data_IF_146967736440
#
_entry.id   IF_146967736440
#
_cell.length_a   1.000
_cell.length_b   1.000
_cell.length_c   1.000
_cell.angle_alpha   90.00
_cell.angle_beta   90.00
_cell.angle_gamma   90.00
#
_symmetry.space_group_name_H-M   'P 1'
#
loop_
_entity.id
_entity.type
_entity.pdbx_description
1 polymer ?
#
# COMPACT_ATOMS: atom_id res chain seq x y z
N UNK A 1 7.08 -29.81 -2.85
CA UNK A 1 6.77 -28.43 -3.00
C UNK A 1 5.70 -28.33 -4.23
N UNK A 2 4.71 -27.84 -3.34
CA UNK A 2 3.47 -27.16 -4.34
C UNK A 2 3.53 -26.20 -4.91
N UNK A 3 3.04 -26.03 -6.13
CA UNK A 3 3.05 -24.69 -6.83
C UNK A 3 1.74 -24.07 -5.95
N UNK A 4 2.59 -22.95 -5.35
CA UNK A 4 1.22 -22.00 -4.91
C UNK A 4 0.54 -21.72 -6.03
N UNK A 5 -0.48 -21.99 -6.11
CA UNK A 5 -1.68 -21.45 -7.14
C UNK A 5 -1.81 -19.89 -6.79
N UNK A 6 -1.23 -19.03 -8.23
CA UNK A 6 -1.32 -17.75 -8.35
C UNK A 6 -2.94 -17.15 -8.54
N UNK A 7 -3.30 -16.74 -7.60
CA UNK A 7 -4.65 -15.88 -7.40
C UNK A 7 -4.80 -14.81 -8.74
N UNK A 8 -5.57 -14.83 -9.58
CA UNK A 8 -6.10 -14.13 -10.28
C UNK A 8 -7.25 -13.04 -9.73
N UNK A 9 -7.14 -11.59 -10.13
CA UNK A 9 -7.40 -10.52 -9.68
C UNK A 9 -8.52 -9.67 -10.69
N UNK A 10 -9.38 -9.69 -10.73
CA UNK A 10 -9.92 -8.56 -11.64
C UNK A 10 -9.81 -7.29 -10.70
N UNK A 11 -9.27 -5.87 -11.56
CA UNK A 11 -8.82 -5.04 -11.01
C UNK A 11 -10.15 -3.88 -11.20
N UNK A 12 -10.99 -3.98 -11.70
CA UNK A 12 -12.12 -3.55 -12.51
C UNK A 12 -13.20 -3.63 -11.80
N UNK A 13 -13.15 -5.11 -10.59
CA UNK A 13 -14.43 -5.45 -9.62
C UNK A 13 -14.99 -4.27 -9.29
N UNK A 14 -16.07 -4.20 -8.90
CA UNK A 14 -16.91 -2.95 -7.67
C UNK A 14 -16.61 -1.80 -8.65
N UNK A 15 -16.35 -1.02 -7.92
CA UNK A 15 -15.34 0.04 -8.01
C UNK A 15 -14.29 0.52 -9.00
N UNK A 16 -13.65 -0.69 -8.69
CA UNK A 16 -12.15 -0.77 -9.56
C UNK A 16 -11.32 0.11 -9.12
N UNK A 17 -11.14 0.80 -8.33
CA UNK A 17 -10.57 1.88 -7.52
C UNK A 17 -9.50 1.22 -6.88
N UNK A 18 -8.16 1.64 -6.05
CA UNK A 18 -6.99 1.68 -5.42
C UNK A 18 -6.80 0.55 -4.53
N UNK A 19 -8.25 -0.02 -4.10
CA UNK A 19 -8.18 -0.12 -3.04
C UNK A 19 -8.15 -1.80 -3.11
N UNK A 20 -8.47 -1.99 -4.38
CA UNK A 20 -8.33 -4.11 -4.54
C UNK A 20 -6.98 -4.23 -4.29
N UNK A 21 -5.88 -3.17 -5.07
CA UNK A 21 -4.41 -3.26 -5.40
C UNK A 21 -3.65 -3.10 -3.88
N UNK A 22 -3.80 -2.61 -2.97
CA UNK A 22 -3.48 -2.27 -1.96
C UNK A 22 -4.16 -3.43 -0.44
N UNK A 23 -5.22 -3.74 -0.73
CA UNK A 23 -5.72 -4.70 0.15
C UNK A 23 -5.09 -6.23 -0.20
N UNK A 24 -5.02 -6.46 -1.33
CA UNK A 24 -4.59 -7.41 -2.14
C UNK A 24 -2.89 -7.65 -1.82
N UNK A 25 -2.12 -6.28 -1.45
CA UNK A 25 -0.58 -6.65 -1.60
C UNK A 25 -0.41 -6.80 0.16
N UNK A 26 -1.33 -6.42 0.50
CA UNK A 26 -1.41 -6.56 2.47
C UNK A 26 -1.66 -8.03 2.37
N UNK A 27 -2.50 -8.32 2.05
CA UNK A 27 -3.06 -9.99 1.92
C UNK A 27 -1.82 -10.87 1.66
N UNK A 28 -1.58 -10.56 0.45
CA UNK A 28 -0.26 -11.08 -0.02
C UNK A 28 0.88 -11.51 1.13
N UNK A 29 1.29 -10.42 1.45
CA UNK A 29 2.40 -10.60 2.28
C UNK A 29 2.18 -11.22 3.45
N UNK A 30 0.85 -11.23 4.23
CA UNK A 30 -0.15 -11.79 5.22
C UNK A 30 0.20 -13.55 5.12
N UNK A 31 -0.55 -14.20 3.70
CA UNK A 31 -0.93 -15.19 3.89
C UNK A 31 0.16 -15.98 2.80
N UNK A 32 1.23 -15.23 2.15
CA UNK A 32 2.53 -15.77 1.74
C UNK A 32 1.78 -16.11 0.75
N UNK A 33 0.22 -15.85 -0.39
CA UNK A 33 0.15 -16.32 -1.67
C UNK A 33 0.51 -15.65 -2.77
N UNK A 34 0.58 -15.53 -3.58
CA UNK A 34 1.02 -14.79 -4.94
C UNK A 34 -0.29 -14.72 -5.42
N UNK A 35 -0.50 -13.37 -6.15
CA UNK A 35 -1.32 -12.68 -6.63
C UNK A 35 -0.78 -12.07 -8.14
N UNK A 36 -1.85 -12.51 -9.30
CA UNK A 36 -1.37 -11.21 -10.41
C UNK A 36 -3.04 -10.66 -10.57
N UNK A 37 -3.03 -9.52 -11.16
CA UNK A 37 -3.76 -8.33 -11.11
C UNK A 37 -4.30 -7.72 -12.49
N UNK A 38 -5.35 -8.24 -13.24
CA UNK A 38 -5.66 -7.29 -14.03
C UNK A 38 -6.45 -6.73 -14.57
N UNK A 39 -6.93 -5.59 -15.48
CA UNK A 39 -7.99 -4.46 -15.65
C UNK A 39 -7.43 -3.64 -14.68
N UNK A 40 -6.46 -2.67 -14.33
CA UNK A 40 -6.29 -2.28 -12.93
C UNK A 40 -6.72 -1.06 -13.13
N UNK A 41 -7.60 -0.88 -12.81
CA UNK A 41 -8.40 0.96 -12.72
C UNK A 41 -9.32 1.00 -14.19
N UNK A 42 -9.31 0.18 -14.43
CA UNK A 42 -9.73 -0.37 -16.11
C UNK A 42 -11.35 1.18 -16.37
N UNK A 43 -12.01 1.00 -15.17
CA UNK A 43 -12.99 2.11 -15.41
C UNK A 43 -12.41 3.76 -15.18
N UNK A 44 -11.40 3.79 -14.07
CA UNK A 44 -11.35 5.34 -13.98
C UNK A 44 -10.90 6.04 -15.30
N UNK A 45 -10.90 7.76 -15.05
CA UNK A 45 -10.32 8.12 -16.44
C UNK A 45 -8.83 8.29 -16.57
N UNK A 46 -8.06 8.02 -15.37
CA UNK A 46 -6.75 7.56 -15.65
C UNK A 46 -6.46 5.52 -15.44
N UNK A 47 -6.38 4.89 -16.62
CA UNK A 47 -6.62 3.35 -15.88
C UNK A 47 -5.29 3.19 -16.01
N UNK A 48 -4.74 1.81 -15.22
CA UNK A 48 -3.69 1.74 -14.90
C UNK A 48 -3.26 2.06 -13.41
N UNK A 49 -1.51 1.66 -12.69
CA UNK A 49 -1.37 2.61 -12.11
C UNK A 49 -0.52 3.30 -11.97
N UNK A 50 -1.82 4.61 -11.26
CA UNK A 50 -0.77 6.02 -10.84
C UNK A 50 0.50 5.90 -9.79
N UNK A 51 0.94 7.15 -10.06
CA UNK A 51 2.61 7.10 -8.97
C UNK A 51 2.09 6.84 -7.64
N UNK A 52 0.69 7.22 -7.44
CA UNK A 52 0.61 6.48 -5.65
C UNK A 52 0.39 4.81 -5.51
N UNK A 53 -0.11 4.05 -6.47
CA UNK A 53 -0.39 2.92 -6.52
C UNK A 53 0.74 1.97 -6.74
N UNK A 54 1.79 2.95 -7.45
CA UNK A 54 3.21 2.49 -7.86
C UNK A 54 4.01 2.08 -6.18
N UNK A 55 4.06 3.08 -5.47
CA UNK A 55 4.46 3.52 -4.27
C UNK A 55 3.79 2.25 -3.39
N UNK A 56 2.20 2.00 -3.66
CA UNK A 56 1.91 0.73 -2.51
C UNK A 56 3.21 -0.68 -3.30
N UNK A 57 3.06 -0.39 -4.40
CA UNK A 57 3.67 -1.68 -4.70
C UNK A 57 4.98 -2.25 -4.65
N UNK A 58 5.54 -0.88 -4.43
CA UNK A 58 6.96 -1.02 -4.32
C UNK A 58 7.65 -0.65 -2.83
N UNK A 59 6.46 -0.21 -2.17
CA UNK A 59 6.63 -0.36 -0.84
C UNK A 59 5.87 -1.71 -0.07
N UNK A 60 5.29 -2.44 -0.51
CA UNK A 60 4.99 -3.63 -0.35
C UNK A 60 6.06 -4.61 -0.46
N UNK A 61 6.53 -4.49 -1.74
CA UNK A 61 7.74 -5.50 -2.48
C UNK A 61 8.78 -5.03 -1.81
N UNK A 62 8.95 -4.13 -0.76
CA UNK A 62 10.44 -3.30 -0.24
C UNK A 62 10.34 -4.18 1.28
N UNK A 63 9.14 -4.06 1.64
CA UNK A 63 8.99 -4.90 3.58
C UNK A 63 9.07 -6.01 3.61
N UNK A 64 8.25 -6.68 2.03
CA UNK A 64 8.30 -8.82 1.80
C UNK A 64 9.08 -9.07 0.94
N UNK A 65 10.32 -8.47 1.06
CA UNK A 65 11.48 -9.08 -0.23
C UNK A 65 10.37 -9.48 -0.87
N UNK A 66 9.64 -8.93 -1.80
CA UNK A 66 8.79 -9.41 -2.90
C UNK A 66 9.22 -8.90 -3.96
N UNK A 67 8.59 -9.92 -5.28
CA UNK A 67 8.91 -9.98 -6.48
C UNK A 67 7.76 -9.27 -7.16
N UNK A 68 7.72 -7.84 -7.98
CA UNK A 68 6.63 -7.40 -8.35
C UNK A 68 7.26 -7.26 -10.22
N UNK A 69 6.56 -7.58 -10.79
CA UNK A 69 6.59 -8.15 -12.78
C UNK A 69 5.29 -6.96 -12.98
N UNK A 70 5.87 -6.55 -14.06
CA UNK A 70 5.17 -5.94 -14.55
C UNK A 70 4.33 -4.42 -14.35
N UNK A 71 5.11 -4.34 -12.94
CA UNK A 71 4.36 -2.81 -12.29
C UNK A 71 5.43 -1.62 -12.68
N UNK A 72 4.76 -0.99 -13.06
CA UNK A 72 4.55 0.84 -13.35
C UNK A 72 3.90 2.04 -13.83
N UNK A 73 4.27 2.97 -13.84
CA UNK A 73 3.24 3.96 -14.02
C UNK A 73 2.28 3.44 -15.45
N UNK A 74 1.34 3.40 -14.62
CA UNK A 74 0.18 2.73 -16.63
C UNK A 74 0.25 1.71 -16.93
N UNK A 75 0.76 0.65 -15.76
CA UNK A 75 0.39 -0.90 -15.70
C UNK A 75 -1.19 -1.00 -15.90
N UNK A 76 -1.30 -1.84 -16.88
CA UNK A 76 -2.65 -2.58 -16.81
C UNK A 76 -3.23 -3.56 -16.07
N UNK A 77 -1.70 -4.37 -15.93
CA UNK A 77 -2.04 -5.65 -15.08
C UNK A 77 0.14 -5.55 -14.35
N UNK A 78 -0.26 -6.34 -13.47
CA UNK A 78 0.90 -6.71 -12.64
C UNK A 78 0.80 -8.04 -12.10
N UNK A 79 2.16 -8.74 -11.65
CA UNK A 79 2.34 -9.60 -10.69
C UNK A 79 2.87 -9.72 -9.39
N UNK A 80 2.77 -10.08 -8.24
CA UNK A 80 3.42 -10.26 -6.89
C UNK A 80 3.48 -11.07 -6.06
N UNK A 81 4.68 -11.48 -6.26
CA UNK A 81 5.32 -12.84 -5.50
C UNK A 81 5.81 -12.47 -4.17
N UNK A 82 4.98 -12.75 -2.92
CA UNK A 82 5.49 -12.18 -1.50
C UNK A 82 6.64 -12.84 -1.39
N UNK A 83 7.64 -12.56 -0.57
CA UNK A 83 8.48 -13.48 0.37
C UNK A 83 8.48 -12.86 1.93
N UNK A 84 9.59 -13.01 2.56
CA UNK A 84 9.56 -12.68 3.57
C UNK A 84 8.98 -11.33 4.02
N UNK A 85 8.32 -11.24 5.31
CA UNK A 85 8.12 -9.81 5.75
C UNK A 85 9.35 -9.47 6.59
N UNK A 86 10.06 -8.36 6.15
CA UNK A 86 11.63 -7.73 6.87
C UNK A 86 10.93 -6.61 7.57
N UNK A 87 11.27 -6.64 8.87
CA UNK A 87 10.84 -5.42 9.84
C UNK A 87 12.36 -4.43 9.75
N UNK A 88 12.45 -3.22 9.59
CA UNK A 88 13.07 -2.04 9.18
C UNK A 88 12.88 -0.71 9.48
N UNK A 89 14.16 0.11 9.02
CA UNK A 89 13.52 1.78 8.44
C UNK A 89 13.36 2.07 6.82
N UNK A 90 12.27 2.41 6.46
CA UNK A 90 11.88 2.80 5.22
C UNK A 90 11.51 3.77 5.13
N UNK A 91 11.84 4.47 4.13
CA UNK A 91 11.61 5.59 3.42
C UNK A 91 10.52 5.18 1.95
N UNK A 92 9.50 5.86 1.90
CA UNK A 92 8.68 5.74 0.83
C UNK A 92 8.08 6.96 -0.04
N UNK A 93 8.27 7.50 -1.07
CA UNK A 93 8.78 9.07 -1.70
C UNK A 93 7.75 8.96 -2.65
N UNK A 94 6.13 9.28 -2.52
CA UNK A 94 5.24 9.28 -3.93
C UNK A 94 5.92 10.25 -5.07
N UNK A 95 5.96 11.07 -4.74
CA UNK A 95 6.95 12.19 -5.95
C UNK A 95 6.00 13.12 -6.17
N UNK A 96 4.46 13.30 -5.31
CA UNK A 96 3.64 14.31 -6.20
C UNK A 96 2.89 14.61 -4.70
N UNK A 97 1.84 14.80 -4.73
CA UNK A 97 0.28 15.17 -3.49
C UNK A 97 -0.30 14.01 -3.55
N UNK A 98 0.32 12.96 -4.13
CA UNK A 98 -0.78 11.16 -3.83
C UNK A 98 -0.83 11.32 -2.34
N UNK A 99 -1.77 10.44 -1.83
CA UNK A 99 -2.26 10.34 -0.28
C UNK A 99 -1.30 9.11 0.26
N UNK A 100 -0.29 9.05 1.59
CA UNK A 100 0.52 8.65 2.20
C UNK A 100 -0.06 7.68 3.01
N UNK A 101 -1.45 8.23 3.11
CA UNK A 101 -2.06 7.64 4.36
C UNK A 101 -2.78 6.00 3.39
N UNK A 102 -2.85 6.16 2.14
CA UNK A 102 -3.44 5.03 1.39
C UNK A 102 -1.99 3.91 0.84
N UNK A 103 -0.75 4.78 0.91
CA UNK A 103 0.23 3.91 0.76
C UNK A 103 0.74 3.26 2.29
N UNK A 104 0.25 3.75 3.08
CA UNK A 104 0.55 2.87 4.48
C UNK A 104 -0.62 2.03 4.77
N UNK A 105 -1.96 1.80 3.88
CA UNK A 105 -2.80 0.86 4.08
C UNK A 105 -2.15 -0.36 3.83
N UNK A 106 -1.13 -0.63 2.65
CA UNK A 106 -0.64 -1.69 1.84
C UNK A 106 0.34 -2.40 2.68
N UNK A 107 0.88 -1.42 3.60
CA UNK A 107 2.21 -1.98 4.89
C UNK A 107 1.87 -2.45 5.60
N UNK A 108 0.96 -1.21 6.10
CA UNK A 108 0.87 -1.53 8.06
C UNK A 108 0.31 -3.06 8.38
N UNK A 109 -0.88 -3.73 7.92
CA UNK A 109 -1.53 -4.96 8.42
C UNK A 109 -0.34 -5.66 8.40
N UNK A 110 0.98 -6.08 6.91
CA UNK A 110 1.66 -6.93 7.33
C UNK A 110 2.82 -6.39 8.21
N UNK A 111 3.17 -5.47 8.51
CA UNK A 111 4.17 -4.77 9.56
C UNK A 111 3.80 -4.93 10.94
N UNK A 112 2.19 -5.04 11.14
CA UNK A 112 1.92 -5.26 12.66
C UNK A 112 2.12 -7.04 12.83
N UNK A 113 1.72 -7.51 12.22
CA UNK A 113 2.25 -9.33 12.64
C UNK A 113 3.98 -9.49 12.67
N UNK A 114 4.69 -8.42 11.87
CA UNK A 114 6.10 -8.84 12.29
C UNK A 114 6.41 -9.09 13.82
N UNK A 115 7.86 -9.85 13.84
CA UNK A 115 8.38 -9.66 15.03
C UNK A 115 9.00 -8.86 15.49
N UNK A 116 9.37 -7.70 14.91
CA UNK A 116 10.45 -6.68 15.74
C UNK A 116 9.83 -4.91 14.83
N UNK A 117 9.77 -4.08 15.12
CA UNK A 117 9.50 -2.69 15.07
C UNK A 117 10.09 -2.79 13.45
N UNK A 118 9.49 -1.66 13.08
CA UNK A 118 9.45 -1.11 11.91
C UNK A 118 9.24 0.38 11.90
N UNK A 119 10.34 1.38 11.58
CA UNK A 119 10.11 2.58 11.36
C UNK A 119 9.54 3.13 9.99
N UNK A 120 9.06 3.70 9.45
CA UNK A 120 8.48 4.40 8.45
C UNK A 120 8.56 5.60 7.91
N UNK A 121 9.07 6.60 7.11
CA UNK A 121 8.76 7.74 6.66
C UNK A 121 8.40 7.80 4.91
N UNK A 122 7.46 8.65 5.36
CA UNK A 122 6.22 8.54 4.24
C UNK A 122 6.33 10.39 3.44
N UNK A 123 6.46 10.57 2.12
CA UNK A 123 6.81 11.50 1.77
C UNK A 123 5.62 11.75 0.39
N UNK A 124 4.59 12.82 0.68
CA UNK A 124 3.47 12.58 -0.66
C UNK A 124 2.59 13.75 0.53
N UNK A 125 0.98 13.40 -0.31
CA UNK A 125 0.24 13.97 0.14
C UNK A 125 -0.32 13.50 1.36
N UNK A 126 -0.62 14.48 2.68
CA UNK A 126 -1.20 14.04 4.03
C UNK A 126 -2.86 14.18 4.01
N UNK A 127 -3.00 15.11 3.20
CA UNK A 127 -4.94 15.65 3.04
C UNK A 127 -5.41 15.63 1.64
N UNK A 128 -6.11 14.83 1.45
CA UNK A 128 -6.14 14.12 0.15
C UNK A 128 -7.93 14.55 -0.02
N UNK A 129 -8.57 14.94 -0.80
CA UNK A 129 -9.58 14.35 -1.24
C UNK A 129 -9.71 12.82 -1.75
N UNK A 130 -10.76 12.40 -1.14
CA UNK A 130 -11.22 10.96 -1.16
C UNK A 130 -10.08 10.00 -0.88
N UNK A 131 -9.55 10.44 0.41
CA UNK A 131 -8.09 9.45 1.33
C UNK A 131 -8.71 9.99 2.67
N UNK A 132 -7.92 9.09 3.98
CA UNK A 132 -8.26 9.57 5.11
C UNK A 132 -7.20 10.35 5.56
N UNK A 133 -7.53 12.02 6.27
CA UNK A 133 -6.45 12.79 6.60
C UNK A 133 -5.71 12.24 7.85
N UNK A 134 -4.63 12.41 7.89
CA UNK A 134 -3.93 12.44 9.01
C UNK A 134 -4.37 12.45 10.26
N UNK A 135 -5.13 13.39 10.92
CA UNK A 135 -5.66 13.57 11.94
C UNK A 135 -6.90 12.36 12.26
N UNK A 136 -7.36 11.55 11.27
CA UNK A 136 -8.04 10.45 11.55
C UNK A 136 -7.77 9.41 11.56
N UNK A 137 -6.38 8.86 10.77
CA UNK A 137 -5.59 7.76 11.11
C UNK A 137 -4.91 8.37 12.57
N UNK A 138 -4.60 9.33 13.43
CA UNK A 138 -3.49 9.54 14.32
C UNK A 138 -4.96 9.57 15.21
N UNK A 139 -6.21 9.83 15.68
CA UNK A 139 -7.13 10.39 16.62
C UNK A 139 -7.93 9.69 16.34
N UNK A 140 -8.33 8.75 14.82
CA UNK A 140 -9.65 8.17 15.28
C UNK A 140 -8.94 6.38 14.72
N UNK A 141 -8.46 6.18 13.89
CA UNK A 141 -7.53 4.63 13.22
C UNK A 141 -6.98 4.03 14.13
N UNK A 142 -6.13 4.69 14.75
CA UNK A 142 -5.09 3.75 15.06
C UNK A 142 -5.22 3.44 17.08
N UNK A 143 -5.73 4.28 17.30
CA UNK A 143 -6.15 4.05 19.02
C UNK A 143 -7.25 3.26 18.96
N UNK A 144 -7.83 2.48 17.73
CA UNK A 144 -8.55 1.63 17.99
C UNK A 144 -7.63 -0.03 17.40
N UNK A 145 -6.74 0.23 15.97
CA UNK A 145 -5.72 -0.73 15.90
C UNK A 145 -4.97 -1.18 17.22
N UNK A 146 -4.43 -0.22 18.30
CA UNK A 146 -3.95 -0.16 19.02
C UNK A 146 -4.29 -1.20 20.12
N UNK A 147 -5.54 -1.10 19.92
CA UNK A 147 -6.50 -2.28 20.75
C UNK A 147 -6.82 -3.64 20.63
N UNK A 148 -5.78 -3.97 19.13
CA UNK A 148 -5.97 -5.30 19.07
C UNK A 148 -4.52 -6.10 19.08
N UNK A 149 -3.69 -5.44 19.70
CA UNK A 149 -2.35 -5.92 20.41
C UNK A 149 -1.31 -4.97 19.64
N UNK A 150 -1.10 -4.45 18.71
CA UNK A 150 -0.16 -4.14 18.27
C UNK A 150 0.13 -2.60 18.76
N UNK A 151 1.29 -1.64 18.85
CA UNK A 151 1.49 -0.56 18.99
C UNK A 151 1.95 0.46 18.06
N UNK A 152 1.41 0.83 17.70
CA UNK A 152 1.94 1.79 16.29
C UNK A 152 1.37 3.40 16.29
N UNK A 153 2.10 4.08 16.48
CA UNK A 153 2.37 5.57 16.37
C UNK A 153 2.28 6.39 15.00
N UNK A 154 2.15 7.11 14.58
CA UNK A 154 2.15 8.18 13.72
C UNK A 154 2.55 9.94 14.08
N UNK A 155 3.43 10.58 13.33
CA UNK A 155 3.87 11.60 13.21
C UNK A 155 4.41 12.36 12.58
N UNK A 156 3.54 13.67 12.33
CA UNK A 156 3.02 14.63 11.05
C UNK A 156 4.66 16.17 11.04
N UNK A 157 5.35 15.68 10.16
CA UNK A 157 6.81 16.67 10.40
C UNK A 157 6.46 17.46 9.48
N UNK A 158 5.25 17.53 8.80
CA UNK A 158 4.66 18.33 7.78
C UNK A 158 3.79 18.25 6.91
N UNK A 159 2.96 19.28 6.45
CA UNK A 159 1.87 18.97 6.06
C UNK A 159 2.32 18.82 4.31
N UNK A 160 1.72 18.17 3.61
CA UNK A 160 1.30 17.80 1.98
C UNK A 160 0.29 17.91 1.65
N UNK A 161 -0.20 18.97 0.57
CA UNK A 161 -1.47 19.55 0.27
C UNK A 161 -0.46 19.08 -1.77
N UNK A 162 -1.98 19.48 -2.57
CA UNK A 162 -1.86 19.26 -4.05
C UNK A 162 -1.18 21.13 -4.16
N UNK A 163 -0.54 21.16 -5.18
CA UNK A 163 0.17 20.27 -6.12
C UNK A 163 1.52 19.67 -5.54
N UNK A 164 1.86 19.73 -4.65
CA UNK A 164 3.88 19.13 -4.82
C UNK A 164 3.82 17.86 -3.55
N UNK A 165 2.82 17.98 -2.75
CA UNK A 165 2.69 17.13 -1.19
C UNK A 165 4.06 17.42 -0.59
N UNK A 166 4.09 16.69 0.55
CA UNK A 166 4.75 17.64 1.51
C UNK A 166 5.99 15.80 2.13
#
# INVERSE_FOLDING_TARGET
AGESLMLSIDGSYGEGGGQIIRTSLALSLITGKPFRVYNVRARRDKPGLQRQHLTAVTAAAAIGTAKADGAHVGSKEFSFEPGAIQPGEYKFTIGTAGSTMLVLQAVLPPLMLADAPSLLLFEGGTHNVKAPPFEFIQKSFLPLVNRTGPTVTVELQRYGFYPPGG
#
